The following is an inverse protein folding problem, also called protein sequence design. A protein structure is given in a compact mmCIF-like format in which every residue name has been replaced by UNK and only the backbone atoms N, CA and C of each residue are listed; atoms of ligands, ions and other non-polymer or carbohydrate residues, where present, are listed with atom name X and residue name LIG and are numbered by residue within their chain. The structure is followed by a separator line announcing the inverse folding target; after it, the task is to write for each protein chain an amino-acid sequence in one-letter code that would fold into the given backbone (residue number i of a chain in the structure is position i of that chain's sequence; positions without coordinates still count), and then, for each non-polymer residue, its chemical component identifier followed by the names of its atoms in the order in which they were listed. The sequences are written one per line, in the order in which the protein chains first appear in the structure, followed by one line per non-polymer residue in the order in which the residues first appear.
data_IF_170938938494
#
_entry.id   IF_170938938494
#
_cell.length_a   1.000
_cell.length_b   1.000
_cell.length_c   1.000
_cell.angle_alpha   90.00
_cell.angle_beta   90.00
_cell.angle_gamma   90.00
#
_symmetry.space_group_name_H-M   'P 1'
#
loop_
_entity.id
_entity.type
_entity.pdbx_description
1 polymer ?
#
# COMPACT_ATOMS: atom_id res chain seq x y z
N UNK A 1 49.87 -5.63 16.77
CA UNK A 1 49.59 -6.12 15.09
C UNK A 1 48.24 -6.72 15.47
N UNK A 2 47.31 -5.92 14.88
CA UNK A 2 46.08 -6.65 14.82
C UNK A 2 45.38 -7.54 13.72
N UNK A 3 44.98 -8.52 14.14
CA UNK A 3 45.19 -9.62 13.70
C UNK A 3 43.44 -9.60 12.62
N UNK A 4 44.14 -9.55 11.40
CA UNK A 4 43.18 -9.33 10.04
C UNK A 4 41.95 -9.76 9.61
N UNK A 5 42.37 -11.42 10.36
CA UNK A 5 41.08 -12.31 10.41
C UNK A 5 39.50 -11.51 10.73
N UNK A 6 39.68 -10.51 11.76
CA UNK A 6 38.38 -10.05 12.23
C UNK A 6 37.78 -9.27 11.19
N UNK A 7 38.37 -8.62 10.26
CA UNK A 7 37.64 -7.30 9.93
C UNK A 7 36.37 -7.73 8.43
N UNK A 8 37.09 -9.15 8.08
CA UNK A 8 36.15 -10.07 6.71
C UNK A 8 34.64 -10.37 7.28
N UNK A 9 34.33 -10.51 8.20
CA UNK A 9 33.63 -10.70 9.48
C UNK A 9 32.24 -9.47 9.54
N UNK A 10 33.37 -8.50 9.81
CA UNK A 10 32.05 -7.34 9.30
C UNK A 10 31.05 -6.77 8.34
N UNK A 11 32.20 -6.97 6.92
CA UNK A 11 31.80 -6.25 5.71
C UNK A 11 30.40 -7.37 5.03
N UNK A 12 30.49 -9.25 5.48
CA UNK A 12 29.71 -10.00 5.57
C UNK A 12 27.71 -10.03 5.78
N UNK A 13 28.23 -9.24 6.99
CA UNK A 13 27.08 -8.99 8.16
C UNK A 13 26.37 -8.09 7.24
N UNK A 14 27.12 -6.77 6.15
CA UNK A 14 26.06 -5.48 6.16
C UNK A 14 25.06 -5.82 4.76
N UNK A 15 25.90 -6.90 4.24
CA UNK A 15 24.67 -7.72 3.01
C UNK A 15 23.85 -8.03 3.06
N UNK A 16 23.06 -8.54 4.34
CA UNK A 16 22.09 -8.93 4.62
C UNK A 16 21.10 -8.67 5.46
N UNK A 17 21.32 -7.10 5.47
CA UNK A 17 20.22 -6.54 5.24
C UNK A 17 18.90 -6.35 4.12
N UNK A 18 18.37 -7.44 3.88
CA UNK A 18 17.31 -7.55 3.53
C UNK A 18 16.50 -6.05 3.09
N UNK A 19 16.13 -5.98 1.77
CA UNK A 19 15.24 -4.75 2.27
C UNK A 19 13.93 -5.36 2.23
N UNK A 20 13.70 -4.74 3.28
CA UNK A 20 12.15 -4.88 4.01
C UNK A 20 11.71 -4.31 2.76
N UNK A 21 10.91 -4.74 1.92
CA UNK A 21 9.87 -4.01 1.28
C UNK A 21 8.82 -4.18 2.23
N UNK A 22 8.50 -2.74 2.03
CA UNK A 22 7.28 -2.44 3.30
C UNK A 22 6.42 -3.36 3.01
N UNK A 23 5.68 -4.42 3.53
CA UNK A 23 4.98 -5.27 3.28
C UNK A 23 3.06 -4.62 2.81
N UNK A 24 3.07 -4.46 1.67
CA UNK A 24 1.50 -4.40 0.79
C UNK A 24 0.70 -5.23 1.53
N UNK A 25 -0.47 -5.03 2.42
CA UNK A 25 -0.64 -5.94 3.28
C UNK A 25 -2.51 -5.61 2.29
N UNK A 26 -3.47 -6.52 1.99
CA UNK A 26 -4.25 -6.43 1.29
C UNK A 26 -5.31 -6.10 2.87
N UNK A 27 -6.18 -5.37 2.36
CA UNK A 27 -7.22 -5.42 1.45
C UNK A 27 -7.20 -4.46 0.15
N UNK A 28 -7.17 -4.74 -0.65
CA UNK A 28 -7.35 -3.92 -1.75
C UNK A 28 -6.08 -3.37 -2.75
N UNK A 29 -4.74 -4.09 -2.32
CA UNK A 29 -3.50 -4.20 -3.07
C UNK A 29 -3.64 -4.71 -4.27
N UNK A 30 -3.36 -4.90 -5.33
CA UNK A 30 -3.56 -5.32 -6.62
C UNK A 30 -2.32 -5.86 -7.63
N UNK A 31 -0.69 -5.57 -7.15
CA UNK A 31 0.42 -6.04 -7.30
C UNK A 31 1.28 -6.11 -6.49
N UNK A 32 1.89 -7.34 -6.38
CA UNK A 32 3.33 -7.67 -5.37
C UNK A 32 4.09 -6.51 -6.18
N UNK A 33 4.39 -5.65 -6.08
CA UNK A 33 5.75 -4.89 -6.74
C UNK A 33 6.61 -4.34 -5.53
N UNK A 34 7.59 -3.46 -5.78
CA UNK A 34 7.98 -2.96 -4.66
C UNK A 34 7.66 -1.63 -4.20
N UNK A 35 6.07 -0.94 -5.07
CA UNK A 35 5.53 0.15 -4.42
C UNK A 35 4.13 -0.75 -4.43
N UNK A 36 3.13 -1.11 -3.22
CA UNK A 36 2.43 -1.08 -3.02
C UNK A 36 1.33 -0.24 -4.11
N UNK A 37 0.50 -1.33 -4.65
CA UNK A 37 -0.57 -0.51 -5.53
C UNK A 37 -1.80 -1.02 -5.18
N UNK A 38 -2.74 -0.08 -4.90
CA UNK A 38 -4.39 -0.40 -4.76
C UNK A 38 -5.27 0.06 -5.68
N UNK A 39 -6.47 -0.06 -5.75
CA UNK A 39 -7.81 0.33 -6.33
C UNK A 39 -8.47 0.11 -5.52
N UNK A 40 -8.96 1.45 -5.07
CA UNK A 40 -9.77 1.69 -4.45
C UNK A 40 -11.29 2.84 -4.86
N UNK A 41 -11.95 2.59 -4.55
CA UNK A 41 -13.24 3.37 -5.00
C UNK A 41 -13.54 4.64 -3.92
N UNK A 42 -13.33 5.46 -4.72
CA UNK A 42 -13.86 7.24 -3.38
C UNK A 42 -14.95 7.08 -3.38
N UNK A 43 -15.30 7.44 -2.08
CA UNK A 43 -16.92 7.07 -1.19
C UNK A 43 -17.00 9.25 -0.65
N UNK A 44 -15.92 9.62 -0.38
CA UNK A 44 -15.56 10.96 0.60
C UNK A 44 -14.62 11.75 -0.35
N UNK A 45 -14.63 12.78 -1.02
CA UNK A 45 -13.24 13.51 -1.09
C UNK A 45 -13.76 15.01 -0.86
N UNK A 46 -12.72 15.69 0.76
CA UNK A 46 -12.79 16.60 0.80
C UNK A 46 -11.17 17.72 1.17
N UNK A 47 -11.21 18.66 1.04
CA UNK A 47 -10.19 20.09 1.04
C UNK A 47 -9.74 19.36 2.33
N UNK A 48 -8.68 19.06 2.78
CA UNK A 48 -7.56 19.10 3.93
C UNK A 48 -6.60 20.09 4.48
N UNK A 49 -5.97 20.38 5.79
CA UNK A 49 -4.72 21.17 5.88
C UNK A 49 -3.81 21.21 5.20
N UNK A 50 -3.42 22.21 4.74
CA UNK A 50 -2.31 22.69 4.07
C UNK A 50 -1.82 22.06 2.28
N UNK A 51 -2.96 22.43 2.09
CA UNK A 51 -3.40 22.22 0.21
C UNK A 51 -3.25 20.28 0.13
N UNK A 52 -3.45 19.54 0.82
CA UNK A 52 -3.72 18.13 0.81
C UNK A 52 -5.63 18.11 1.17
N UNK A 53 -5.80 16.68 0.27
CA UNK A 53 -7.15 16.31 -0.02
C UNK A 53 -7.21 15.33 1.12
N UNK A 54 -8.25 15.24 2.01
CA UNK A 54 -8.66 13.77 2.59
C UNK A 54 -9.64 13.07 1.28
N UNK A 55 -9.70 11.75 1.77
CA UNK A 55 -9.84 10.67 1.15
C UNK A 55 -10.52 9.65 1.81
N UNK A 56 -11.91 9.65 2.08
CA UNK A 56 -12.11 8.14 1.78
C UNK A 56 -13.02 7.01 0.98
N UNK A 57 -12.30 6.25 0.80
CA UNK A 57 -12.52 4.85 0.03
C UNK A 57 -12.54 3.53 0.61
N UNK A 58 -13.07 2.66 -0.21
CA UNK A 58 -13.41 1.34 0.06
C UNK A 58 -12.60 0.17 -1.15
N UNK A 59 -12.93 -0.79 -0.97
CA UNK A 59 -11.50 -1.56 -1.82
C UNK A 59 -13.05 -2.27 -2.89
N UNK A 60 -12.65 -2.53 -4.08
CA UNK A 60 -14.72 -2.73 -4.87
C UNK A 60 -14.35 -3.83 -4.65
N UNK A 61 -15.55 -4.88 -4.64
CA UNK A 61 -15.74 -6.26 -4.90
C UNK A 61 -14.70 -6.88 -5.42
N UNK A 62 -14.76 -6.38 -6.53
CA UNK A 62 -13.86 -7.64 -7.92
C UNK A 62 -12.51 -7.48 -6.97
N UNK A 63 -11.95 -6.53 -6.40
CA UNK A 63 -10.62 -6.24 -5.61
C UNK A 63 -10.52 -7.79 -4.96
N UNK A 64 -11.80 -7.60 -3.52
CA UNK A 64 -11.46 -8.71 -2.72
C UNK A 64 -11.75 -10.01 -3.35
N UNK A 65 -12.83 -10.37 -4.81
CA UNK A 65 -12.48 -11.58 -5.13
C UNK A 65 -11.36 -11.87 -5.73
N UNK A 66 -10.84 -11.11 -6.57
CA UNK A 66 -9.11 -11.24 -6.99
C UNK A 66 -8.43 -11.74 -6.11
N UNK A 67 -8.38 -10.87 -4.78
CA UNK A 67 -7.30 -11.19 -3.13
C UNK A 67 -7.64 -12.26 -2.56
N UNK A 68 -8.90 -12.69 -2.45
CA UNK A 68 -9.19 -13.97 -2.19
C UNK A 68 -8.97 -14.95 -2.90
N UNK A 69 -9.26 -15.31 -4.51
CA UNK A 69 -8.68 -15.91 -5.22
C UNK A 69 -6.94 -16.08 -5.23
N UNK A 70 -6.25 -15.23 -5.28
CA UNK A 70 -4.89 -15.41 -4.78
C UNK A 70 -4.15 -15.16 -3.17
N UNK A 71 -5.15 -15.62 -2.44
CA UNK A 71 -4.62 -15.94 -0.67
C UNK A 71 -4.19 -17.45 -0.90
N UNK A 72 -3.25 -17.53 -0.15
CA UNK A 72 -2.56 -18.69 0.45
C UNK A 72 -3.77 -19.52 1.65
N UNK A 73 -3.67 -20.86 1.11
CA UNK A 73 -5.05 -21.57 1.55
C UNK A 73 -4.88 -21.98 3.40
N UNK A 74 -3.28 -21.19 3.68
CA UNK A 74 -3.68 -21.22 5.66
C UNK A 74 -3.72 -19.92 5.86
N UNK A 75 -4.23 -18.50 5.14
CA UNK A 75 -4.45 -17.40 5.38
C UNK A 75 -5.73 -17.52 6.44
N UNK A 76 -5.85 -16.88 7.47
CA UNK A 76 -6.78 -16.43 8.55
C UNK A 76 -7.60 -15.13 7.93
N UNK A 77 -7.76 -14.59 6.61
CA UNK A 77 -8.54 -13.12 6.63
C UNK A 77 -9.35 -13.75 5.99
N UNK A 78 -10.47 -12.64 6.79
CA UNK A 78 -11.80 -12.57 6.82
C UNK A 78 -12.27 -11.83 5.75
N UNK A 79 -12.51 -11.83 4.15
CA UNK A 79 -12.69 -11.06 3.10
C UNK A 79 -14.14 -10.56 3.30
N UNK A 80 -15.17 -10.98 4.42
CA UNK A 80 -16.03 -10.73 4.26
C UNK A 80 -16.46 -9.45 5.04
N UNK A 81 -15.50 -9.48 5.85
CA UNK A 81 -15.39 -8.23 6.56
C UNK A 81 -15.04 -6.47 6.38
N UNK A 82 -14.75 -7.05 4.69
CA UNK A 82 -13.69 -5.55 4.13
C UNK A 82 -14.53 -4.92 3.25
N UNK A 83 -15.91 -5.18 2.18
CA UNK A 83 -16.65 -4.71 1.71
C UNK A 83 -17.26 -3.12 1.99
N UNK A 84 -17.43 -3.15 3.25
CA UNK A 84 -18.21 -2.07 3.94
C UNK A 84 -17.03 -1.23 4.48
N UNK A 85 -15.94 -1.50 4.56
CA UNK A 85 -14.76 -1.31 5.64
C UNK A 85 -14.14 0.06 4.70
N UNK A 86 -14.41 1.52 5.08
CA UNK A 86 -13.79 2.76 4.87
C UNK A 86 -12.71 2.91 5.23
N UNK A 87 -11.48 2.94 4.45
CA UNK A 87 -10.55 3.83 4.73
C UNK A 87 -10.39 5.19 4.25
N UNK A 88 -9.48 5.65 5.52
CA UNK A 88 -9.24 7.28 5.23
C UNK A 88 -7.25 7.56 4.95
N UNK A 89 -7.41 8.25 4.35
CA UNK A 89 -5.75 8.42 3.59
C UNK A 89 -5.98 9.92 3.10
N UNK A 90 -4.59 10.53 3.39
CA UNK A 90 -4.74 11.88 2.29
C UNK A 90 -3.46 11.70 0.83
N UNK A 91 -3.79 12.59 0.19
CA UNK A 91 -3.30 12.68 -0.91
C UNK A 91 -3.22 14.25 -1.34
N UNK A 92 -2.16 14.31 -2.36
CA UNK A 92 -1.47 15.85 -2.81
C UNK A 92 -1.99 16.68 -3.74
N UNK A 93 -3.00 16.08 -4.10
CA UNK A 93 -3.61 16.13 -5.37
C UNK A 93 -5.14 15.27 -6.03
N UNK A 94 -5.88 16.12 -6.05
CA UNK A 94 -7.39 15.52 -6.25
C UNK A 94 -7.65 15.94 -7.89
N UNK A 95 -6.77 16.24 -8.63
CA UNK A 95 -7.15 16.24 -9.97
C UNK A 95 -7.39 14.37 -10.58
N UNK A 96 -8.51 14.60 -11.21
CA UNK A 96 -8.76 13.12 -11.41
C UNK A 96 -9.54 12.42 -10.55
N UNK A 97 -9.70 12.60 -9.51
CA UNK A 97 -10.42 11.76 -8.72
C UNK A 97 -12.11 12.47 -8.61
N UNK A 98 -12.88 11.28 -8.52
CA UNK A 98 -14.30 11.67 -8.55
C UNK A 98 -15.05 10.51 -7.47
N UNK A 99 -16.22 11.13 -6.96
CA UNK A 99 -17.18 10.09 -5.86
C UNK A 99 -17.59 9.17 -6.96
N UNK A 100 -17.51 7.81 -6.46
CA UNK A 100 -18.03 6.63 -6.78
C UNK A 100 -16.53 6.05 -8.15
N UNK A 101 -15.93 6.79 -8.74
CA UNK A 101 -15.00 5.86 -9.51
C UNK A 101 -13.68 4.97 -8.53
N UNK A 102 -13.33 4.12 -9.29
CA UNK A 102 -12.81 3.54 -8.74
C UNK A 102 -11.04 3.94 -9.32
N UNK A 103 -10.11 4.00 -8.34
CA UNK A 103 -9.09 4.96 -8.55
C UNK A 103 -7.47 4.11 -8.53
N UNK A 104 -6.48 4.04 -9.04
CA UNK A 104 -5.71 3.66 -8.53
C UNK A 104 -4.56 4.67 -8.01
N UNK A 105 -4.18 3.93 -6.58
CA UNK A 105 -3.63 4.51 -5.86
C UNK A 105 -1.80 3.58 -5.06
N UNK A 106 -0.91 4.55 -4.97
CA UNK A 106 0.55 4.08 -4.88
C UNK A 106 1.07 4.16 -3.19
N UNK A 107 1.25 3.46 -2.49
CA UNK A 107 2.25 3.68 -1.60
C UNK A 107 3.53 4.10 -2.05
N UNK A 108 4.23 5.73 -1.32
CA UNK A 108 5.72 5.46 -1.74
C UNK A 108 6.51 4.69 -1.25
N UNK A 109 7.72 4.10 -1.50
CA UNK A 109 8.73 3.33 -0.73
C UNK A 109 9.26 3.63 -0.33
N UNK A 110 9.10 4.57 0.58
CA UNK A 110 9.50 5.54 2.05
C UNK A 110 8.95 5.41 2.77
N UNK A 111 7.31 5.16 2.78
CA UNK A 111 6.71 5.44 3.84
C UNK A 111 5.28 4.26 4.24
N UNK A 112 5.69 4.47 5.44
CA UNK A 112 5.32 3.03 6.47
C UNK A 112 3.89 3.75 6.72
N UNK A 113 3.12 4.30 5.99
CA UNK A 113 1.77 4.43 6.93
C UNK A 113 0.82 4.64 5.19
N UNK A 114 -0.48 3.46 5.99
CA UNK A 114 -1.57 3.93 5.02
C UNK A 114 -1.93 5.20 4.79
N UNK A 115 -1.98 6.12 5.82
CA UNK A 115 -2.45 7.37 5.91
C UNK A 115 -2.29 8.77 4.86
N UNK A 116 -1.23 8.59 4.14
CA UNK A 116 -0.99 9.10 2.60
C UNK A 116 -0.41 8.26 1.74
N UNK A 117 -1.41 8.47 0.40
CA UNK A 117 -1.17 7.39 -0.54
C UNK A 117 -1.29 8.59 -1.99
N UNK A 118 -0.53 8.07 -3.13
CA UNK A 118 -0.44 8.68 -4.45
C UNK A 118 -1.43 8.32 -4.95
N UNK A 119 -1.80 9.33 -5.85
CA UNK A 119 -2.81 8.90 -7.02
C UNK A 119 -1.83 8.29 -8.55
N UNK A 120 -2.25 6.80 -8.54
CA UNK A 120 -1.47 6.22 -9.60
C UNK A 120 -1.85 6.69 -10.67
N UNK A 121 -1.33 6.61 -11.53
CA UNK A 121 -1.61 6.38 -13.85
C UNK A 121 -2.22 4.29 -13.24
N UNK A 122 -3.32 4.49 -13.70
CA UNK A 122 -3.88 3.20 -14.25
C UNK A 122 -2.86 2.42 -14.74
N UNK A 123 -2.74 1.63 -14.55
CA UNK A 123 -2.38 0.24 -15.30
C UNK A 123 -3.33 -0.36 -16.12
#
# INVERSE_FOLDING_TARGET
MINTKFLFLLSVFVLLAGCASTPCNPPGHVNWGVFCHYKLEVTELKEGAAGQFKVKAKVPQEVLDRNRADDPMDSNRKYENYPDLEYTFYVNKAAGLRLGDISDFHKNADDKNWGRLELGKGE
#
